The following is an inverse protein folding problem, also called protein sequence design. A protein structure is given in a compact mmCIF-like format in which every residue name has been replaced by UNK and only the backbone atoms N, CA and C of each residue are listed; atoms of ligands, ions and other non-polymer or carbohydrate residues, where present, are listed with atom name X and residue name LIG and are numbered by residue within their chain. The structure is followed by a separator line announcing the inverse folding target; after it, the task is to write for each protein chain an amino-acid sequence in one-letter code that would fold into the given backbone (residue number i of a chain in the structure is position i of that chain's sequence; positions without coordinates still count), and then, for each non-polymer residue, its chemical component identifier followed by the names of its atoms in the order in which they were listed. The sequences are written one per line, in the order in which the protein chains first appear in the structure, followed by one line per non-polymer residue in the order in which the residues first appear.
data_IF_342743567219
#
_entry.id   IF_342743567219
#
_cell.length_a   1.000
_cell.length_b   1.000
_cell.length_c   1.000
_cell.angle_alpha   90.00
_cell.angle_beta   90.00
_cell.angle_gamma   90.00
#
_symmetry.space_group_name_H-M   'P 1'
#
loop_
_entity.id
_entity.type
_entity.pdbx_description
1 polymer ?
#
# COMPACT_ATOMS: atom_id res chain seq x y z
N UNK A 1 18.13 97.73 8.20
CA UNK A 1 16.89 97.26 8.53
C UNK A 1 16.72 96.15 7.00
N UNK A 2 16.79 94.92 7.09
CA UNK A 2 15.53 94.03 7.45
C UNK A 2 14.60 94.20 6.67
N UNK A 3 14.29 92.90 5.89
CA UNK A 3 14.62 91.72 6.26
C UNK A 3 13.56 90.96 5.34
N UNK A 4 14.14 89.25 5.30
CA UNK A 4 12.65 88.70 5.14
C UNK A 4 11.99 88.24 3.87
N UNK A 5 12.35 87.02 3.03
CA UNK A 5 11.84 85.80 2.40
C UNK A 5 12.14 85.00 2.55
N UNK A 6 12.09 84.42 3.99
CA UNK A 6 11.57 82.58 3.92
C UNK A 6 11.01 82.21 2.97
N UNK A 7 11.26 81.31 2.38
CA UNK A 7 10.29 79.81 3.07
C UNK A 7 11.15 78.64 2.36
N UNK A 8 11.96 77.89 3.00
CA UNK A 8 12.12 76.93 3.15
C UNK A 8 11.90 75.37 1.55
N UNK A 9 13.39 75.49 1.12
CA UNK A 9 13.50 74.15 0.08
C UNK A 9 14.98 73.83 0.54
N UNK A 10 14.28 73.54 2.26
CA UNK A 10 15.50 72.27 2.72
C UNK A 10 14.30 71.20 2.90
N UNK A 11 14.09 70.44 2.02
CA UNK A 11 13.77 68.82 2.56
C UNK A 11 13.77 67.99 1.61
N UNK A 12 14.16 66.95 1.56
CA UNK A 12 14.31 65.88 1.11
C UNK A 12 15.37 65.70 -0.73
N UNK A 13 16.37 66.32 -0.19
CA UNK A 13 17.95 65.54 -1.02
C UNK A 13 17.45 63.98 -0.76
N UNK A 14 16.26 63.15 -1.48
CA UNK A 14 16.57 61.70 -0.97
C UNK A 14 17.56 61.73 -1.92
N UNK A 15 18.70 61.22 -0.56
CA UNK A 15 19.77 60.26 -1.18
C UNK A 15 19.51 59.34 -2.27
N UNK A 16 19.55 59.69 -3.67
CA UNK A 16 19.76 58.52 -4.54
C UNK A 16 21.01 57.88 -4.63
N UNK A 17 21.16 56.87 -3.09
CA UNK A 17 22.47 56.21 -3.19
C UNK A 17 22.55 55.28 -4.26
N UNK A 18 23.77 55.60 -5.34
CA UNK A 18 23.91 54.93 -6.59
C UNK A 18 24.14 53.09 -6.18
N UNK A 19 23.96 52.37 -6.19
CA UNK A 19 24.63 50.76 -5.99
C UNK A 19 25.57 50.92 -6.56
N UNK A 20 26.73 50.32 -5.16
CA UNK A 20 28.32 50.02 -5.77
C UNK A 20 28.32 48.87 -6.48
N UNK A 21 29.75 48.60 -7.22
CA UNK A 21 29.42 47.47 -8.12
C UNK A 21 29.12 46.17 -7.60
N UNK A 22 30.57 46.26 -6.58
CA UNK A 22 30.14 45.15 -5.21
C UNK A 22 29.00 44.80 -5.57
N UNK A 23 27.85 46.06 -4.69
CA UNK A 23 25.99 45.37 -4.45
C UNK A 23 25.99 44.79 -5.52
N UNK A 24 26.02 45.59 -6.53
CA UNK A 24 25.04 44.98 -8.22
C UNK A 24 25.57 43.27 -8.24
N UNK A 25 27.13 43.25 -8.06
CA UNK A 25 27.89 41.78 -8.38
C UNK A 25 27.04 40.61 -7.34
N UNK A 26 27.30 41.28 -6.30
CA UNK A 26 26.46 39.88 -4.99
C UNK A 26 24.91 39.67 -5.30
N UNK A 27 24.22 40.95 -5.48
CA UNK A 27 22.69 40.67 -5.95
C UNK A 27 22.65 39.90 -7.42
N UNK A 28 23.11 40.21 -8.17
CA UNK A 28 23.40 39.43 -9.39
C UNK A 28 23.06 37.78 -9.29
N UNK A 29 24.40 37.63 -8.29
CA UNK A 29 24.97 36.16 -8.03
C UNK A 29 23.99 35.11 -7.47
N UNK A 30 23.35 36.08 -6.43
CA UNK A 30 22.24 35.60 -5.56
C UNK A 30 21.14 35.19 -6.40
N UNK A 31 20.80 36.27 -6.81
CA UNK A 31 19.47 35.66 -8.45
C UNK A 31 19.88 34.93 -9.47
N UNK A 32 21.15 34.34 -9.88
CA UNK A 32 21.44 33.96 -10.38
C UNK A 32 21.43 32.07 -10.15
N UNK A 33 22.04 32.05 -9.02
CA UNK A 33 21.52 30.83 -8.09
C UNK A 33 20.25 30.16 -8.06
N UNK A 34 19.36 31.53 -6.93
CA UNK A 34 17.85 31.47 -6.79
C UNK A 34 17.28 30.74 -8.53
N UNK A 35 17.22 31.62 -9.48
CA UNK A 35 16.56 31.69 -10.81
C UNK A 35 17.26 29.98 -11.55
N UNK A 36 18.15 29.57 -11.14
CA UNK A 36 19.08 28.46 -11.53
C UNK A 36 17.99 27.06 -10.59
N UNK A 37 18.23 27.51 -9.31
CA UNK A 37 17.70 26.29 -8.17
C UNK A 37 16.05 26.30 -8.64
N UNK A 38 15.11 27.34 -8.61
CA UNK A 38 14.17 27.38 -9.05
C UNK A 38 13.60 26.85 -10.58
N UNK A 39 14.59 26.79 -11.20
CA UNK A 39 14.58 26.24 -12.72
C UNK A 39 14.50 24.87 -12.89
N UNK A 40 15.69 24.08 -12.03
CA UNK A 40 16.20 22.71 -12.20
C UNK A 40 14.79 22.13 -11.10
N UNK A 41 14.39 22.51 -10.11
CA UNK A 41 13.17 22.57 -9.44
C UNK A 41 11.91 22.30 -10.50
N UNK A 42 11.47 23.19 -11.08
CA UNK A 42 10.15 23.53 -12.20
C UNK A 42 10.53 22.00 -13.49
N UNK A 43 11.88 21.98 -13.75
CA UNK A 43 12.17 21.07 -14.83
C UNK A 43 12.07 19.72 -14.51
N UNK A 44 12.78 19.84 -13.14
CA UNK A 44 12.18 18.57 -12.37
C UNK A 44 10.74 18.51 -12.23
N UNK A 45 9.90 19.00 -12.15
CA UNK A 45 8.41 19.16 -11.91
C UNK A 45 7.93 19.20 -12.96
N UNK A 46 8.04 19.88 -14.02
CA UNK A 46 7.33 19.77 -15.50
C UNK A 46 8.12 18.96 -16.42
N UNK A 47 9.16 17.80 -15.93
CA UNK A 47 9.54 16.12 -16.88
C UNK A 47 8.87 15.17 -16.16
N UNK A 48 8.17 15.47 -14.97
CA UNK A 48 7.76 14.73 -14.16
C UNK A 48 6.40 14.54 -14.56
N UNK A 49 5.83 15.74 -14.57
CA UNK A 49 4.12 15.94 -14.93
C UNK A 49 4.08 15.54 -16.63
N UNK A 50 5.02 15.68 -17.66
CA UNK A 50 4.96 15.22 -18.65
C UNK A 50 4.82 13.85 -19.13
N UNK A 51 5.91 13.66 -17.73
CA UNK A 51 5.88 11.65 -17.55
C UNK A 51 4.52 11.04 -17.39
N UNK A 52 3.82 11.99 -16.16
CA UNK A 52 2.71 11.62 -15.35
C UNK A 52 1.35 12.03 -16.61
N UNK A 53 1.30 11.27 -17.35
CA UNK A 53 0.03 11.36 -17.90
C UNK A 53 -1.37 10.86 -16.80
N UNK A 54 -1.20 11.85 -16.25
CA UNK A 54 -2.55 12.02 -15.22
C UNK A 54 -3.53 12.01 -15.98
N UNK A 55 -3.81 10.84 -16.75
CA UNK A 55 -5.24 10.65 -17.13
C UNK A 55 -5.31 9.72 -16.10
N UNK A 56 -6.49 10.08 -15.35
CA UNK A 56 -7.86 9.01 -14.85
C UNK A 56 -8.11 8.38 -15.81
N UNK A 57 -8.68 6.68 -16.15
CA UNK A 57 -8.46 6.04 -16.56
C UNK A 57 -9.98 5.54 -16.32
N UNK A 58 -11.14 5.41 -17.35
CA UNK A 58 -12.49 4.77 -16.53
C UNK A 58 -11.84 3.03 -16.96
N UNK A 59 -12.02 2.66 -15.63
CA UNK A 59 -11.43 0.87 -15.67
C UNK A 59 -13.05 -0.20 -14.98
N UNK A 60 -13.72 -0.65 -16.51
CA UNK A 60 -14.22 -1.91 -16.30
C UNK A 60 -13.68 -2.61 -15.05
N UNK A 61 -13.89 -3.30 -13.92
CA UNK A 61 -14.11 -3.94 -13.01
C UNK A 61 -15.61 -4.64 -12.82
N UNK A 62 -16.26 -4.52 -13.15
CA UNK A 62 -17.65 -5.41 -12.98
C UNK A 62 -18.72 -4.98 -12.21
N UNK A 63 -20.15 -5.38 -12.21
CA UNK A 63 -20.94 -4.51 -11.22
C UNK A 63 -21.29 -5.09 -9.90
N UNK A 64 -20.88 -6.24 -9.51
CA UNK A 64 -20.60 -7.23 -7.78
C UNK A 64 -19.23 -5.79 -7.42
N UNK A 65 -18.60 -5.96 -8.20
CA UNK A 65 -17.17 -5.85 -7.31
C UNK A 65 -17.61 -4.21 -7.68
N UNK A 66 -17.77 -3.40 -8.15
CA UNK A 66 -18.15 -1.98 -8.17
C UNK A 66 -19.13 -1.68 -6.63
N UNK A 67 -20.40 -2.33 -7.21
CA UNK A 67 -21.21 -2.29 -5.97
C UNK A 67 -20.87 -2.67 -4.46
N UNK A 68 -20.31 -3.90 -4.52
CA UNK A 68 -19.46 -3.85 -3.27
C UNK A 68 -18.16 -3.15 -2.19
N UNK A 69 -17.16 -2.65 -3.59
CA UNK A 69 -16.09 -2.01 -3.15
C UNK A 69 -16.46 -0.34 -2.54
N UNK A 70 -17.26 0.06 -3.25
CA UNK A 70 -17.83 1.40 -3.38
C UNK A 70 -19.09 2.11 -3.46
N UNK A 71 -19.88 0.94 -3.59
CA UNK A 71 -21.11 1.31 -3.04
C UNK A 71 -22.03 2.07 -4.42
N UNK A 72 -21.34 1.91 -5.35
CA UNK A 72 -21.52 2.06 -7.04
C UNK A 72 -22.25 1.41 -7.98
N UNK A 73 -23.79 1.93 -8.65
CA UNK A 73 -24.38 1.57 -9.41
C UNK A 73 -23.82 1.26 -10.83
N UNK A 74 -22.41 1.39 -10.90
CA UNK A 74 -22.01 1.07 -11.83
C UNK A 74 -20.82 -0.01 -12.69
N UNK A 75 -20.16 -0.03 -13.56
CA UNK A 75 -19.34 -1.58 -13.38
C UNK A 75 -17.93 -0.98 -14.59
N UNK A 76 -18.22 0.09 -13.60
CA UNK A 76 -16.80 1.44 -13.84
C UNK A 76 -16.10 2.08 -12.84
N UNK A 77 -14.85 1.74 -12.63
CA UNK A 77 -14.41 3.23 -11.67
C UNK A 77 -13.27 3.75 -12.34
N UNK A 78 -13.01 5.26 -12.12
CA UNK A 78 -12.14 5.55 -12.56
C UNK A 78 -10.73 5.37 -11.64
N UNK A 79 -10.27 5.36 -12.46
CA UNK A 79 -8.37 4.88 -11.94
C UNK A 79 -7.20 5.78 -11.97
N UNK A 80 -5.88 5.50 -11.52
CA UNK A 80 -5.21 6.41 -12.54
C UNK A 80 -4.05 4.99 -12.39
N UNK A 81 -3.17 5.68 -13.72
CA UNK A 81 -2.09 4.60 -14.60
C UNK A 81 -0.98 4.66 -13.12
N UNK A 82 -0.47 3.49 -12.99
CA UNK A 82 0.60 3.43 -12.12
C UNK A 82 2.00 3.72 -13.68
N UNK A 83 2.59 4.81 -13.19
CA UNK A 83 3.20 4.74 -11.97
C UNK A 83 2.67 6.36 -11.74
N UNK A 84 2.09 6.33 -10.06
CA UNK A 84 1.45 7.63 -9.88
C UNK A 84 1.99 7.66 -8.22
N UNK A 85 2.32 8.86 -8.29
CA UNK A 85 2.83 9.64 -7.00
C UNK A 85 1.55 10.41 -6.27
N UNK A 86 0.99 10.70 -6.78
CA UNK A 86 -0.59 11.19 -6.19
C UNK A 86 -1.69 10.06 -5.83
N UNK A 87 -1.06 9.09 -6.13
CA UNK A 87 -1.58 7.82 -5.98
C UNK A 87 -0.37 7.49 -4.22
N UNK A 88 0.27 7.04 -4.72
CA UNK A 88 1.77 7.04 -3.89
C UNK A 88 1.49 7.80 -2.33
N UNK A 89 0.85 8.80 -2.36
CA UNK A 89 0.60 9.74 -1.12
C UNK A 89 -0.57 9.55 -0.25
N UNK A 90 -1.42 8.61 -1.81
CA UNK A 90 -2.43 8.08 -0.64
C UNK A 90 -2.36 6.90 -0.40
N UNK A 91 -1.68 6.23 -0.58
CA UNK A 91 -1.05 4.87 -0.06
C UNK A 91 -0.03 4.79 1.34
N UNK A 92 0.37 6.01 1.39
CA UNK A 92 1.41 5.95 2.36
C UNK A 92 0.67 6.16 3.94
N UNK A 93 -0.56 7.70 3.36
CA UNK A 93 -1.41 7.66 4.41
C UNK A 93 -2.04 6.54 4.83
N UNK A 94 -2.34 5.84 3.98
CA UNK A 94 -3.10 3.97 4.41
C UNK A 94 -2.71 3.40 4.99
N UNK A 95 -1.08 3.63 5.13
CA UNK A 95 0.37 2.69 5.62
C UNK A 95 0.33 3.60 6.99
N UNK A 96 0.68 4.65 7.80
CA UNK A 96 0.66 5.00 8.46
C UNK A 96 -0.54 4.99 9.25
N UNK A 97 -2.16 5.14 8.94
CA UNK A 97 -3.17 4.21 9.27
C UNK A 97 -3.13 2.76 9.98
N UNK A 98 -2.81 1.91 8.99
CA UNK A 98 -2.11 0.47 9.23
C UNK A 98 -1.41 0.23 10.17
N UNK A 99 -0.23 1.24 10.30
CA UNK A 99 0.89 1.01 11.71
C UNK A 99 0.59 1.49 13.08
N UNK A 100 -0.85 2.97 12.89
CA UNK A 100 -1.30 3.14 14.14
C UNK A 100 -2.44 1.99 14.30
N UNK A 101 -3.20 0.95 13.61
CA UNK A 101 -4.26 0.14 13.58
C UNK A 101 -3.34 -0.90 14.68
N UNK A 102 -2.19 -1.46 13.85
CA UNK A 102 -1.05 -2.82 14.02
C UNK A 102 -1.02 -2.43 15.74
N UNK A 103 -0.42 -1.03 15.87
CA UNK A 103 -0.06 -0.83 17.18
C UNK A 103 -0.85 -1.18 18.17
N UNK A 104 -2.62 -0.39 18.03
CA UNK A 104 -2.98 -0.95 19.12
C UNK A 104 -3.66 -1.96 18.95
N UNK A 105 -3.44 -3.06 18.28
CA UNK A 105 -4.14 -3.99 18.25
C UNK A 105 -4.05 -5.38 18.93
N UNK A 106 -5.07 -6.14 19.41
CA UNK A 106 -4.33 -7.14 20.44
C UNK A 106 -4.07 -9.16 19.50
N UNK A 107 -4.56 -8.46 18.22
CA UNK A 107 -4.36 -9.67 17.15
C UNK A 107 -4.37 -9.12 15.65
N UNK A 108 -3.27 -9.99 14.75
CA UNK A 108 -3.53 -9.58 13.31
C UNK A 108 -3.97 -10.74 12.59
N UNK A 109 -4.78 -11.04 11.66
CA UNK A 109 -4.90 -12.17 10.80
C UNK A 109 -4.72 -11.86 9.71
N UNK A 110 -4.40 -12.54 8.29
CA UNK A 110 -4.52 -12.45 7.04
C UNK A 110 -5.21 -13.40 6.62
N UNK A 111 -6.30 -13.41 6.12
CA UNK A 111 -7.36 -14.54 5.01
C UNK A 111 -7.17 -14.10 3.83
N UNK A 112 -7.09 -15.33 2.84
CA UNK A 112 -6.87 -15.24 1.73
C UNK A 112 -8.43 -15.53 1.12
N UNK A 113 -8.51 -14.80 -0.25
CA UNK A 113 -9.82 -14.94 -0.67
C UNK A 113 -10.29 -15.15 -2.32
N UNK A 114 -10.98 -16.02 -3.01
CA UNK A 114 -11.31 -15.51 -4.44
C UNK A 114 -12.22 -14.56 -4.77
N UNK A 115 -13.03 -14.36 -3.71
CA UNK A 115 -14.39 -13.76 -3.83
C UNK A 115 -14.23 -13.05 -3.29
N UNK A 116 -15.55 -11.05 -3.48
CA UNK A 116 -15.31 -9.82 -2.41
C UNK A 116 -16.11 -10.18 -1.26
N UNK A 117 -15.22 -9.85 -0.47
CA UNK A 117 -15.38 -10.08 0.38
C UNK A 117 -16.35 -8.82 1.01
N UNK A 118 -17.53 -9.48 1.80
CA UNK A 118 -18.65 -8.99 2.51
C UNK A 118 -18.64 -9.12 3.98
N UNK A 119 -17.95 -9.71 4.38
CA UNK A 119 -17.73 -10.00 5.86
C UNK A 119 -16.64 -9.02 6.41
N UNK A 120 -17.35 -7.90 6.97
CA UNK A 120 -16.70 -6.80 7.60
C UNK A 120 -17.44 -6.62 9.06
N UNK A 121 -17.23 -7.86 9.79
CA UNK A 121 -17.84 -7.33 11.03
C UNK A 121 -17.08 -6.39 11.91
N UNK A 122 -18.26 -5.62 12.96
CA UNK A 122 -17.14 -4.97 14.33
C UNK A 122 -17.27 -5.88 15.52
N UNK A 123 -17.91 -6.74 15.71
CA UNK A 123 -17.37 -7.75 16.49
C UNK A 123 -17.80 -8.71 16.22
N UNK A 124 -16.78 -10.06 16.65
CA UNK A 124 -16.82 -11.26 16.61
C UNK A 124 -17.23 -12.02 17.14
N UNK A 125 -18.40 -12.66 17.76
CA UNK A 125 -18.51 -13.93 18.55
C UNK A 125 -17.85 -14.69 19.26
N UNK A 126 -17.54 -15.01 20.20
CA UNK A 126 -16.88 -15.89 21.07
C UNK A 126 -17.25 -16.72 21.74
N UNK A 127 -17.19 -18.02 20.73
CA UNK A 127 -18.35 -19.08 21.28
C UNK A 127 -17.71 -19.75 23.09
N UNK A 128 -18.44 -19.94 23.88
CA UNK A 128 -18.51 -20.23 25.24
C UNK A 128 -17.21 -21.58 25.30
N UNK A 129 -17.15 -21.76 23.99
CA UNK A 129 -16.12 -23.55 24.73
C UNK A 129 -14.83 -22.40 23.59
N UNK A 130 -14.42 -21.55 23.65
CA UNK A 130 -13.28 -21.05 22.56
C UNK A 130 -13.03 -19.93 23.51
N UNK A 131 -11.69 -19.92 23.98
CA UNK A 131 -10.08 -19.37 24.28
C UNK A 131 -9.76 -18.51 23.40
N UNK A 132 -10.05 -16.97 23.64
CA UNK A 132 -9.54 -16.40 22.08
C UNK A 132 -7.85 -16.83 22.16
N UNK A 133 -7.08 -17.27 22.94
CA UNK A 133 -5.76 -17.67 22.96
C UNK A 133 -5.72 -18.90 21.78
N UNK A 134 -6.70 -19.24 22.26
CA UNK A 134 -6.44 -20.41 20.95
C UNK A 134 -6.43 -20.16 19.57
N UNK A 135 -6.70 -18.87 19.30
CA UNK A 135 -6.84 -18.57 18.09
C UNK A 135 -5.52 -17.65 17.15
N UNK A 136 -4.28 -19.06 17.33
CA UNK A 136 -2.91 -18.62 17.28
C UNK A 136 -2.47 -19.03 16.06
N UNK A 137 -3.69 -19.37 14.79
CA UNK A 137 -3.42 -18.81 13.40
C UNK A 137 -4.12 -18.48 12.56
N UNK A 138 -3.90 -17.73 11.93
CA UNK A 138 -4.98 -17.47 10.50
C UNK A 138 -5.55 -18.61 9.88
N UNK A 139 -5.30 -20.08 10.49
CA UNK A 139 -6.71 -21.21 10.06
C UNK A 139 -7.21 -21.30 11.03
N UNK A 140 -7.12 -21.08 12.25
CA UNK A 140 -7.80 -21.43 13.65
C UNK A 140 -8.47 -20.21 14.15
N UNK A 141 -8.39 -19.15 13.40
CA UNK A 141 -9.37 -17.87 13.29
C UNK A 141 -10.71 -18.21 11.86
N UNK A 142 -9.94 -18.83 11.28
CA UNK A 142 -10.58 -18.42 9.84
C UNK A 142 -11.83 -19.78 10.51
N UNK A 143 -11.35 -20.96 10.78
CA UNK A 143 -12.51 -21.71 11.54
C UNK A 143 -13.59 -21.67 12.38
N UNK A 144 -13.00 -20.51 13.40
CA UNK A 144 -13.74 -19.93 13.84
C UNK A 144 -14.73 -18.89 13.74
N UNK A 145 -14.30 -17.99 12.47
CA UNK A 145 -14.98 -17.05 12.09
C UNK A 145 -16.21 -17.89 10.95
N UNK A 146 -15.73 -18.66 10.64
CA UNK A 146 -16.56 -19.56 9.91
C UNK A 146 -17.45 -20.76 10.57
N UNK A 147 -17.25 -20.54 12.13
CA UNK A 147 -18.58 -21.11 12.91
C UNK A 147 -19.20 -20.06 12.95
N UNK A 148 -18.96 -19.11 13.56
CA UNK A 148 -20.22 -17.87 13.97
C UNK A 148 -20.66 -17.06 13.41
N UNK A 149 -19.76 -17.10 12.07
CA UNK A 149 -20.54 -16.49 10.70
C UNK A 149 -19.93 -17.45 9.35
N UNK A 150 -21.15 -18.07 9.27
CA UNK A 150 -21.47 -19.51 8.07
C UNK A 150 -20.83 -18.60 7.24
N UNK A 151 -21.38 -17.94 6.60
CA UNK A 151 -21.21 -16.91 4.99
C UNK A 151 -19.77 -16.68 4.71
N UNK A 152 -18.99 -16.59 6.31
CA UNK A 152 -17.20 -16.62 5.72
C UNK A 152 -16.44 -17.48 5.34
N UNK A 153 -17.59 -18.80 5.14
CA UNK A 153 -17.10 -20.28 4.82
C UNK A 153 -16.76 -20.43 3.28
N UNK A 154 -17.58 -19.58 2.33
CA UNK A 154 -17.67 -18.81 1.05
C UNK A 154 -16.52 -18.20 0.18
N UNK A 155 -16.46 -17.15 1.33
CA UNK A 155 -15.43 -16.20 1.21
C UNK A 155 -13.64 -16.30 1.38
N UNK A 156 -14.04 -16.96 2.73
CA UNK A 156 -12.47 -16.98 2.79
C UNK A 156 -12.03 -18.55 2.97
N UNK A 157 -10.74 -18.51 2.30
CA UNK A 157 -10.23 -20.33 1.89
C UNK A 157 -9.13 -20.53 3.02
N UNK A 158 -9.36 -21.85 2.77
CA UNK A 158 -8.38 -22.16 3.99
C UNK A 158 -6.96 -22.35 3.60
N UNK A 159 -6.06 -21.83 3.62
CA UNK A 159 -4.85 -21.20 3.30
C UNK A 159 -3.60 -21.76 4.55
N UNK A 160 -2.03 -22.51 3.79
CA UNK A 160 -1.03 -23.18 4.61
C UNK A 160 -0.09 -22.15 4.31
N UNK A 161 0.73 -21.71 5.23
CA UNK A 161 1.91 -20.58 4.69
C UNK A 161 1.87 -19.79 3.98
N UNK A 162 1.60 -19.63 2.28
CA UNK A 162 1.48 -18.95 1.45
C UNK A 162 0.18 -18.54 0.81
N UNK A 163 -0.39 -17.71 0.73
CA UNK A 163 -1.98 -17.27 -0.37
C UNK A 163 -1.43 -17.97 -1.28
N UNK A 164 -2.10 -18.70 -1.95
CA UNK A 164 -1.95 -19.00 -3.26
C UNK A 164 -3.08 -17.87 -3.93
N UNK A 165 -3.45 -17.35 -3.28
CA UNK A 165 -4.87 -16.21 -3.56
C UNK A 165 -4.89 -14.97 -3.56
N UNK A 166 -5.44 -14.38 -5.07
CA UNK A 166 -5.28 -13.46 -5.67
C UNK A 166 -5.48 -12.23 -4.54
N UNK A 167 -6.09 -12.51 -3.53
CA UNK A 167 -7.29 -11.02 -2.81
C UNK A 167 -6.82 -12.01 -1.62
N UNK A 168 -6.70 -10.93 -0.61
CA UNK A 168 -6.63 -10.81 0.93
C UNK A 168 -7.34 -10.07 1.56
N UNK A 169 -7.94 -10.18 3.07
CA UNK A 169 -8.32 -9.81 3.66
C UNK A 169 -7.30 -9.73 5.33
N UNK A 170 -7.02 -8.58 5.93
CA UNK A 170 -6.19 -8.41 6.92
C UNK A 170 -7.51 -7.58 8.40
N UNK A 171 -7.77 -8.70 9.13
CA UNK A 171 -8.35 -8.75 10.55
C UNK A 171 -7.26 -8.00 11.27
N UNK A 172 -7.58 -6.74 12.19
CA UNK A 172 -7.14 -6.52 12.85
C UNK A 172 -7.95 -6.05 14.48
N UNK A 173 -7.84 -6.96 14.90
CA UNK A 173 -8.57 -7.17 16.58
C UNK A 173 -8.01 -6.78 17.77
N UNK A 174 -9.00 -5.94 18.21
CA UNK A 174 -9.11 -5.34 19.28
C UNK A 174 -9.56 -6.18 20.97
N UNK A 175 -9.48 -5.30 21.87
CA UNK A 175 -10.64 -5.94 23.26
C UNK A 175 -11.43 -5.51 22.99
N UNK A 176 -12.84 -6.32 23.01
CA UNK A 176 -14.22 -5.36 23.23
C UNK A 176 -14.25 -5.01 24.25
N UNK A 177 -14.11 -4.94 25.45
CA UNK A 177 -14.42 -4.66 26.69
C UNK A 177 -15.91 -5.36 26.77
N UNK A 178 -16.68 -6.34 26.21
CA UNK A 178 -17.85 -6.99 26.49
C UNK A 178 -16.96 -8.52 26.62
N UNK A 179 -18.07 -9.31 27.30
CA UNK A 179 -17.78 -10.77 27.57
C UNK A 179 -18.31 -11.69 26.53
N UNK A 180 -17.43 -12.45 25.93
CA UNK A 180 -18.22 -13.45 24.62
C UNK A 180 -18.07 -12.65 23.38
N UNK A 181 -17.12 -11.35 22.84
CA UNK A 181 -16.87 -10.64 22.01
C UNK A 181 -16.01 -10.23 21.84
N UNK A 182 -15.22 -10.89 20.49
CA UNK A 182 -13.53 -9.56 20.23
C UNK A 182 -14.11 -8.16 19.12
N UNK A 183 -13.43 -7.42 19.47
CA UNK A 183 -13.97 -6.31 18.44
C UNK A 183 -12.98 -6.38 17.50
N UNK A 184 -13.49 -6.24 16.33
CA UNK A 184 -12.27 -5.59 15.00
C UNK A 184 -12.57 -3.80 15.03
N UNK A 185 -10.73 -3.77 15.12
CA UNK A 185 -10.86 -2.19 14.99
C UNK A 185 -11.10 -1.70 13.60
N UNK A 186 -10.27 -2.80 12.77
CA UNK A 186 -10.18 -2.49 10.86
C UNK A 186 -10.50 -4.01 10.42
N UNK A 187 -11.32 -3.60 9.33
CA UNK A 187 -10.55 -4.69 8.17
C UNK A 187 -10.03 -3.84 6.88
N UNK A 188 -9.03 -4.79 6.39
CA UNK A 188 -7.64 -4.08 5.19
C UNK A 188 -8.24 -5.56 4.11
N UNK A 189 -8.85 -4.96 2.67
CA UNK A 189 -9.12 -5.38 1.69
C UNK A 189 -8.24 -4.99 0.80
N UNK A 190 -7.50 -6.18 0.59
CA UNK A 190 -6.55 -6.17 -0.81
C UNK A 190 -6.80 -6.83 -1.84
N UNK A 191 -7.21 -6.10 -3.07
CA UNK A 191 -7.77 -6.64 -4.46
C UNK A 191 -6.79 -6.37 -5.35
N UNK A 192 -6.73 -7.57 -6.54
CA UNK A 192 -6.30 -7.08 -7.62
C UNK A 192 -7.43 -8.11 -8.51
N UNK A 193 -7.90 -7.24 -9.15
CA UNK A 193 -8.84 -7.53 -10.40
C UNK A 193 -8.04 -7.35 -11.76
N UNK A 194 -8.43 -8.52 -12.90
CA UNK A 194 -8.23 -8.43 -14.18
C UNK A 194 -9.12 -7.67 -14.71
N UNK A 195 -8.71 -6.82 -15.79
CA UNK A 195 -9.42 -6.16 -16.39
C UNK A 195 -9.36 -5.96 -18.03
N UNK A 196 -10.07 -6.00 -18.47
CA UNK A 196 -10.31 -6.41 -20.46
C UNK A 196 -10.62 -5.13 -21.27
N UNK A 197 -10.98 -4.08 -20.43
CA UNK A 197 -11.54 -2.64 -20.68
C UNK A 197 -11.12 -1.77 -19.77
N UNK A 198 -10.33 -1.30 -20.19
CA UNK A 198 -8.65 -1.01 -20.63
C UNK A 198 -7.83 -2.76 -19.97
N UNK A 199 -7.32 -3.20 -20.67
CA UNK A 199 -6.53 -4.57 -20.29
C UNK A 199 -5.86 -4.38 -19.35
N UNK A 200 -5.34 -4.94 -18.59
CA UNK A 200 -4.64 -4.80 -17.20
C UNK A 200 -5.13 -5.36 -16.18
N UNK A 201 -4.26 -4.78 -14.91
CA UNK A 201 -4.64 -5.44 -13.70
C UNK A 201 -4.65 -3.71 -12.82
N UNK A 202 -6.38 -4.14 -12.08
CA UNK A 202 -6.83 -3.27 -11.31
C UNK A 202 -6.37 -3.43 -9.44
N UNK A 203 -5.58 -2.44 -8.89
CA UNK A 203 -5.18 -2.79 -7.69
C UNK A 203 -6.15 -2.00 -6.64
N UNK A 204 -6.29 -2.59 -5.36
CA UNK A 204 -6.68 -1.50 -4.81
C UNK A 204 -6.37 -1.91 -3.19
N UNK A 205 -6.30 -0.98 -2.55
CA UNK A 205 -5.96 -1.78 -0.72
C UNK A 205 -7.77 -0.51 -0.47
N UNK A 206 -8.17 -1.45 1.01
CA UNK A 206 -9.11 -0.31 1.51
C UNK A 206 -9.28 -0.92 2.81
N UNK A 207 -9.45 0.43 3.75
CA UNK A 207 -10.18 -0.25 5.01
C UNK A 207 -11.34 0.21 5.32
N UNK A 208 -11.59 -0.60 5.95
CA UNK A 208 -12.96 -0.55 6.46
C UNK A 208 -12.80 -0.58 8.33
N UNK A 209 -13.55 0.33 8.77
CA UNK A 209 -13.37 0.64 10.07
C UNK A 209 -15.39 0.55 10.58
N UNK A 210 -15.70 -0.02 11.49
CA UNK A 210 -16.98 0.40 12.31
C UNK A 210 -18.22 -0.15 10.54
N UNK A 211 -17.78 -1.12 9.93
CA UNK A 211 -18.26 -1.62 8.79
C UNK A 211 -18.76 -0.71 7.46
N UNK A 212 -17.59 0.37 7.36
CA UNK A 212 -17.36 1.86 6.67
C UNK A 212 -16.32 1.46 6.40
N UNK A 213 -16.31 1.97 4.86
CA UNK A 213 -14.98 2.63 3.96
C UNK A 213 -14.63 3.49 4.54
N UNK A 214 -13.30 3.82 4.94
CA UNK A 214 -12.32 5.20 5.66
C UNK A 214 -11.92 5.45 4.83
N UNK A 215 -11.20 4.94 4.32
CA UNK A 215 -9.81 5.09 3.39
C UNK A 215 -9.26 4.15 2.60
N UNK A 216 -8.93 4.07 1.58
CA UNK A 216 -8.59 3.43 0.37
C UNK A 216 -7.50 4.28 -0.61
N UNK A 217 -6.98 3.41 -1.35
CA UNK A 217 -6.25 3.74 -2.85
C UNK A 217 -6.45 2.69 -3.64
N UNK A 218 -6.58 3.29 -4.85
CA UNK A 218 -6.77 2.18 -5.94
C UNK A 218 -5.07 2.78 -7.14
N UNK A 219 -5.29 1.65 -8.41
CA UNK A 219 -4.23 1.94 -9.12
C UNK A 219 -4.46 1.25 -10.30
N UNK A 220 -4.36 1.48 -11.51
CA UNK A 220 -4.47 0.76 -12.40
C UNK A 220 -2.75 0.27 -13.35
N UNK A 221 -2.85 -1.00 -13.63
CA UNK A 221 -1.55 -1.28 -14.17
C UNK A 221 -1.93 -1.91 -15.66
N UNK A 222 -1.37 -0.90 -16.67
CA UNK A 222 -1.95 -1.21 -18.37
C UNK A 222 -1.52 -2.48 -18.66
N UNK A 223 -0.22 -2.86 -18.40
CA UNK A 223 1.17 -3.52 -18.97
C UNK A 223 1.18 -5.10 -18.28
N UNK A 224 0.37 -5.09 -17.62
CA UNK A 224 0.39 -6.63 -16.61
C UNK A 224 -0.76 -7.23 -16.09
N UNK A 225 -0.55 -8.43 -16.75
CA UNK A 225 -1.18 -9.17 -16.28
C UNK A 225 -1.04 -9.96 -15.30
N UNK A 226 -1.25 -9.89 -13.91
CA UNK A 226 -0.81 -10.77 -12.36
C UNK A 226 -0.66 -11.87 -12.41
N UNK A 227 -1.59 -12.45 -12.84
CA UNK A 227 -1.91 -13.89 -12.60
C UNK A 227 -1.21 -14.88 -12.40
N UNK A 228 -0.20 -14.96 -12.55
CA UNK A 228 1.17 -15.50 -11.93
C UNK A 228 1.93 -15.10 -10.88
N UNK A 229 2.52 -13.74 -11.01
CA UNK A 229 3.48 -13.08 -10.87
C UNK A 229 3.13 -12.82 -9.21
N UNK A 230 1.53 -12.66 -8.81
CA UNK A 230 1.82 -11.98 -7.02
C UNK A 230 1.06 -13.12 -6.81
N UNK A 231 0.91 -14.12 -7.03
CA UNK A 231 0.29 -15.71 -6.29
C UNK A 231 0.21 -15.62 -5.14
N UNK A 232 0.84 -14.44 -4.17
CA UNK A 232 0.72 -14.41 -3.10
C UNK A 232 0.71 -12.74 -2.43
N UNK A 233 -0.43 -12.45 -1.91
CA UNK A 233 -0.33 -11.22 -0.64
C UNK A 233 0.15 -11.44 0.34
N UNK A 234 0.20 -12.34 1.21
CA UNK A 234 0.42 -12.54 2.10
C UNK A 234 0.91 -13.98 2.88
N UNK A 235 2.54 -13.83 3.61
CA UNK A 235 3.54 -15.06 3.59
C UNK A 235 3.45 -15.08 5.59
N UNK A 236 2.75 -16.38 6.14
CA UNK A 236 2.92 -16.80 7.26
C UNK A 236 3.94 -17.44 7.72
N UNK A 237 4.56 -16.71 9.18
CA UNK A 237 5.66 -17.84 9.67
C UNK A 237 5.14 -18.40 10.40
N UNK A 238 4.96 -19.66 10.66
CA UNK A 238 4.29 -20.17 12.26
C UNK A 238 5.52 -20.30 13.13
N UNK A 239 5.22 -20.05 14.19
CA UNK A 239 6.12 -20.47 15.60
C UNK A 239 6.69 -21.85 15.67
N UNK A 240 8.20 -22.07 15.56
CA UNK A 240 8.72 -23.47 15.75
C UNK A 240 7.98 -24.35 16.70
N UNK A 241 7.77 -24.03 17.66
CA UNK A 241 7.22 -25.20 18.46
C UNK A 241 5.38 -25.62 18.76
N UNK A 242 5.12 -24.53 17.92
CA UNK A 242 3.75 -25.06 17.63
C UNK A 242 2.98 -25.69 16.15
N UNK A 243 3.53 -26.00 15.48
CA UNK A 243 3.49 -26.75 14.01
C UNK A 243 2.30 -27.54 14.43
N UNK A 244 1.70 -27.07 13.14
CA UNK A 244 0.27 -28.00 13.01
C UNK A 244 0.76 -29.36 11.80
N UNK A 245 1.81 -28.84 10.94
CA UNK A 245 1.91 -30.29 10.41
C UNK A 245 3.44 -29.84 10.07
N UNK A 246 4.44 -30.96 9.99
CA UNK A 246 5.86 -31.53 9.26
C UNK A 246 6.65 -30.73 8.62
N UNK A 247 7.36 -30.35 8.02
CA UNK A 247 8.46 -29.69 7.08
C UNK A 247 8.48 -31.00 5.91
N UNK A 248 7.88 -30.90 4.99
CA UNK A 248 8.38 -31.24 3.38
C UNK A 248 9.81 -31.21 3.30
N UNK A 249 10.84 -31.70 2.43
CA UNK A 249 11.83 -31.58 1.84
C UNK A 249 12.04 -30.39 0.53
N UNK A 250 10.78 -29.96 0.16
CA UNK A 250 10.50 -28.89 -0.79
C UNK A 250 9.43 -27.42 -0.25
N UNK A 251 9.15 -27.48 1.00
CA UNK A 251 7.73 -26.30 1.49
C UNK A 251 9.31 -24.73 0.93
N UNK A 252 8.24 -24.04 0.28
CA UNK A 252 8.91 -22.72 -0.14
C UNK A 252 8.96 -21.62 0.58
N UNK A 253 9.08 -22.18 2.61
CA UNK A 253 9.71 -21.20 3.78
C UNK A 253 9.31 -21.83 4.82
N UNK A 254 10.12 -21.12 5.39
CA UNK A 254 10.61 -20.77 6.96
C UNK A 254 10.19 -20.78 8.02
N UNK A 255 10.47 -21.63 9.00
CA UNK A 255 9.88 -21.20 10.33
C UNK A 255 10.91 -20.06 10.77
N UNK A 256 9.47 -19.17 12.04
CA UNK A 256 9.96 -18.52 13.15
C UNK A 256 10.42 -18.64 13.97
N UNK A 257 11.44 -18.66 14.45
CA UNK A 257 12.64 -19.09 16.02
C UNK A 257 11.60 -18.76 17.45
N UNK A 258 10.74 -17.82 17.22
CA UNK A 258 10.22 -17.37 18.82
C UNK A 258 8.80 -16.83 18.34
N UNK A 259 8.55 -15.87 17.47
CA UNK A 259 7.40 -15.35 17.53
C UNK A 259 6.77 -15.31 15.93
N UNK A 260 5.45 -15.54 15.55
CA UNK A 260 4.84 -15.97 14.11
C UNK A 260 4.43 -14.56 13.86
N UNK A 261 5.10 -13.93 12.64
CA UNK A 261 4.46 -13.08 11.75
C UNK A 261 3.60 -13.39 10.33
N UNK A 262 3.85 -11.94 9.80
CA UNK A 262 3.55 -12.01 8.12
C UNK A 262 4.36 -11.47 7.42
N UNK A 263 4.69 -11.66 6.45
CA UNK A 263 5.03 -10.74 5.55
C UNK A 263 3.77 -10.42 4.67
N UNK A 264 3.25 -9.49 4.40
CA UNK A 264 2.45 -8.51 3.78
C UNK A 264 2.77 -7.96 2.52
N UNK A 265 2.23 -8.03 1.55
CA UNK A 265 2.54 -7.21 0.02
C UNK A 265 1.49 -6.13 -0.24
N UNK A 266 1.50 -4.81 -0.26
CA UNK A 266 0.62 -4.25 -1.24
C UNK A 266 0.98 -3.33 -2.42
N UNK A 267 -0.14 -3.23 -3.30
CA UNK A 267 -0.25 -2.87 -4.74
C UNK A 267 0.90 -1.74 -4.51
N UNK A 268 1.72 -1.52 -4.84
CA UNK A 268 2.62 -0.14 -4.88
C UNK A 268 2.41 1.08 -6.00
N UNK A 269 1.78 1.97 -5.61
CA UNK A 269 1.65 2.72 -6.80
C UNK A 269 2.44 4.18 -7.97
N UNK A 270 3.33 3.83 -7.21
CA UNK A 270 4.84 4.21 -8.21
C UNK A 270 5.83 2.81 -9.11
N UNK A 271 5.26 1.82 -8.28
CA UNK A 271 6.12 0.68 -9.22
C UNK A 271 5.43 0.99 -10.81
N UNK A 272 6.60 0.93 -11.43
CA UNK A 272 6.52 0.54 -13.16
C UNK A 272 6.63 -0.67 -13.74
N UNK A 273 5.92 -2.05 -14.20
CA UNK A 273 5.96 -2.96 -14.32
C UNK A 273 6.00 -2.98 -16.05
N UNK A 274 7.40 -3.19 -16.46
CA UNK A 274 7.56 -2.81 -18.30
C UNK A 274 8.28 -4.22 -18.27
N UNK A 275 8.31 -4.35 -19.99
CA UNK A 275 8.96 -5.54 -20.45
C UNK A 275 10.53 -5.26 -20.15
N UNK A 276 11.20 -4.61 -19.70
CA UNK A 276 12.68 -4.40 -19.26
C UNK A 276 12.81 -3.95 -17.86
N UNK A 277 11.92 -4.08 -17.31
CA UNK A 277 12.02 -3.92 -15.59
C UNK A 277 12.42 -5.11 -14.50
N UNK A 278 11.93 -6.59 -15.45
CA UNK A 278 12.35 -7.83 -15.11
C UNK A 278 13.19 -8.23 -15.49
N UNK A 279 14.17 -7.32 -16.31
CA UNK A 279 15.05 -8.14 -17.19
C UNK A 279 16.96 -7.32 -17.09
N UNK A 280 16.52 -6.49 -16.70
CA UNK A 280 17.96 -5.49 -16.58
C UNK A 280 18.60 -5.74 -14.75
N UNK A 281 18.62 -6.58 -14.37
CA UNK A 281 19.59 -7.23 -13.21
C UNK A 281 19.58 -9.30 -13.95
N UNK A 282 19.30 -9.78 -14.81
CA UNK A 282 20.12 -11.06 -15.32
C UNK A 282 21.61 -10.73 -15.85
N UNK A 283 22.10 -9.51 -15.70
CA UNK A 283 23.59 -9.17 -16.42
C UNK A 283 24.79 -9.34 -14.81
N UNK A 284 23.95 -9.78 -13.44
CA UNK A 284 25.64 -9.83 -12.52
C UNK A 284 25.34 -11.11 -12.04
N UNK A 285 24.26 -12.29 -13.36
CA UNK A 285 25.77 -13.53 -12.79
C UNK A 285 25.73 -14.02 -14.02
N UNK A 286 27.05 -13.99 -14.77
CA UNK A 286 27.48 -14.85 -15.84
C UNK A 286 27.42 -16.36 -14.86
N UNK A 287 26.04 -17.13 -15.46
CA UNK A 287 25.69 -18.76 -14.88
C UNK A 287 25.52 -19.42 -15.98
N UNK A 288 25.91 -19.60 -16.66
CA UNK A 288 25.73 -21.20 -17.64
C UNK A 288 24.59 -21.19 -18.48
N UNK A 289 24.21 -20.64 -19.53
CA UNK A 289 23.19 -21.12 -20.76
C UNK A 289 22.58 -22.82 -21.05
N UNK A 290 21.48 -22.96 -19.34
CA UNK A 290 21.02 -24.41 -19.47
C UNK A 290 19.84 -24.67 -18.29
N UNK A 291 19.55 -23.44 -18.03
CA UNK A 291 17.90 -23.62 -17.42
C UNK A 291 16.92 -22.80 -18.61
N UNK A 292 16.40 -23.16 -19.34
CA UNK A 292 15.17 -22.66 -20.19
C UNK A 292 13.97 -22.72 -18.93
N UNK A 293 13.91 -22.77 -18.08
CA UNK A 293 12.73 -23.10 -16.78
C UNK A 293 12.78 -21.75 -16.07
N UNK A 294 13.46 -21.05 -16.53
CA UNK A 294 13.40 -19.59 -15.89
C UNK A 294 11.51 -19.04 -15.64
N UNK A 295 10.86 -19.54 -14.85
CA UNK A 295 9.46 -18.77 -14.29
C UNK A 295 10.21 -17.72 -13.45
N UNK A 296 10.39 -16.24 -13.94
CA UNK A 296 9.94 -14.76 -13.70
C UNK A 296 8.81 -14.55 -13.00
N UNK A 297 9.01 -15.88 -11.79
CA UNK A 297 8.08 -15.33 -10.68
C UNK A 297 8.79 -14.18 -10.07
N UNK A 298 7.93 -13.34 -9.72
CA UNK A 298 8.39 -12.24 -8.76
C UNK A 298 8.17 -12.98 -7.15
N UNK A 299 9.81 -13.40 -7.27
CA UNK A 299 9.94 -13.39 -5.79
C UNK A 299 9.62 -12.89 -4.51
N UNK A 300 9.39 -12.81 -3.58
CA UNK A 300 9.07 -11.64 -2.67
C UNK A 300 10.48 -11.30 -1.98
N UNK A 301 11.49 -11.89 -2.11
CA UNK A 301 12.44 -11.13 -1.77
C UNK A 301 13.26 -9.62 -2.76
N UNK A 302 12.86 -9.97 -4.47
CA UNK A 302 12.54 -9.19 -5.55
C UNK A 302 11.88 -7.74 -4.84
N UNK A 303 10.59 -8.52 -4.52
CA UNK A 303 9.53 -7.13 -4.10
C UNK A 303 10.36 -6.18 -2.90
N UNK A 304 10.59 -6.88 -1.93
CA UNK A 304 11.23 -6.19 -0.52
C UNK A 304 12.02 -5.39 -1.20
N UNK A 305 12.91 -5.54 -2.30
CA UNK A 305 13.90 -4.76 -2.40
C UNK A 305 13.56 -3.37 -3.10
N UNK A 306 12.45 -3.63 -3.68
CA UNK A 306 11.90 -2.60 -5.45
C UNK A 306 10.53 -1.79 -4.51
N UNK A 307 9.72 -2.34 -4.09
CA UNK A 307 8.59 -1.86 -3.05
C UNK A 307 9.02 -1.53 -1.52
N UNK A 308 8.14 -0.18 -1.35
CA UNK A 308 7.83 0.64 -0.34
C UNK A 308 6.82 0.02 0.38
N UNK A 309 5.64 -0.73 0.13
CA UNK A 309 4.93 -1.33 0.60
C UNK A 309 4.78 -2.80 0.80
N UNK A 310 5.81 -3.14 1.38
CA UNK A 310 6.43 -4.41 1.62
C UNK A 310 6.20 -4.78 3.17
N UNK A 311 5.68 -5.47 4.15
CA UNK A 311 5.51 -4.95 5.60
C UNK A 311 5.67 -6.37 6.41
N UNK A 312 6.30 -6.30 7.18
CA UNK A 312 6.45 -7.34 8.48
C UNK A 312 5.39 -7.30 9.69
N UNK A 313 4.49 -8.29 9.53
CA UNK A 313 3.28 -7.76 10.86
C UNK A 313 3.68 -8.89 11.66
N UNK A 314 3.48 -8.68 13.30
CA UNK A 314 4.06 -9.65 13.69
C UNK A 314 2.48 -10.09 14.17
N UNK A 315 1.78 -11.22 14.34
CA UNK A 315 0.58 -12.22 14.47
C UNK A 315 0.20 -11.44 15.82
N UNK A 316 1.16 -10.84 16.80
CA UNK A 316 0.26 -10.46 18.18
C UNK A 316 1.19 -9.11 18.27
N UNK A 317 0.18 -8.23 19.87
CA UNK A 317 0.85 -8.61 20.90
C UNK A 317 -0.45 -9.48 21.59
N UNK A 318 -0.22 -10.39 22.54
CA UNK A 318 -0.78 -11.00 23.26
C UNK A 318 -2.22 -10.12 23.74
N UNK A 319 -3.25 -11.13 23.30
CA UNK A 319 -4.31 -11.31 24.10
C UNK A 319 -4.32 -12.22 25.44
#
# INVERSE_FOLDING_TARGET
MTGSYLNNQEELSKNARAFSLTEVMIASSIAACLITGVALIMSSIGSNLQNQKSNSIKVNIGHKVAKAYYNINSESVNSYNAPNYGRAASADRLKSKFNDDISDSSAVFCLGRDEVNTIRPVYIPLDNDIDARMLDSPEAFRKHLASVMTQSQSVFKSWRGVSQFKNGSIFILSNSGFDGFIAVRAVYDIDFHRTTSPEGTYASVKRYSWNQLTDYYDIFYPAVILEKSFSSIFSFYEKRTRRILEEQEFEKFKMAREMPFYFIWWPDPTFKFGNSSLLAYSHLSEISSEDSNNNHELSYGKLAYRSNYFFTVPLSPSL
#
